data_IF_267137982827
#
_entry.id   IF_267137982827
#
_cell.length_a   1.000
_cell.length_b   1.000
_cell.length_c   1.000
_cell.angle_alpha   90.00
_cell.angle_beta   90.00
_cell.angle_gamma   90.00
#
_symmetry.space_group_name_H-M   'P 1'
#
loop_
_entity.id
_entity.type
_entity.pdbx_description
1 polymer ?
#
# COMPACT_ATOMS: atom_id res chain seq x y z
N UNK A 1 -13.66 -2.11 -10.92
CA UNK A 1 -13.85 -2.88 -9.38
C UNK A 1 -12.43 -4.17 -10.21
N UNK A 2 -11.58 -4.12 -9.10
CA UNK A 2 -10.40 -5.19 -9.79
C UNK A 2 -10.75 -6.35 -8.25
N UNK A 3 -10.99 -7.47 -8.59
CA UNK A 3 -11.02 -8.36 -7.76
C UNK A 3 -9.76 -8.69 -7.02
N UNK A 4 -9.69 -8.79 -5.90
CA UNK A 4 -8.07 -8.49 -4.71
C UNK A 4 -7.79 -9.85 -5.25
N UNK A 5 -6.47 -9.95 -6.36
CA UNK A 5 -5.82 -10.96 -6.65
C UNK A 5 -4.64 -11.72 -5.64
N UNK A 6 -5.39 -11.65 -4.33
CA UNK A 6 -4.51 -12.68 -3.13
C UNK A 6 -4.90 -13.82 -3.40
N UNK A 7 -3.56 -14.29 -3.39
CA UNK A 7 -3.70 -16.13 -3.09
C UNK A 7 -4.85 -16.43 -1.79
N UNK A 8 -5.55 -17.61 -1.76
CA UNK A 8 -6.03 -17.48 -0.48
C UNK A 8 -5.33 -17.69 0.41
N UNK A 9 -6.07 -17.18 1.59
CA UNK A 9 -5.49 -16.72 2.63
C UNK A 9 -5.69 -17.91 3.69
N UNK A 10 -4.68 -18.50 4.91
CA UNK A 10 -4.39 -19.60 5.79
C UNK A 10 -4.28 -18.81 6.67
N UNK A 11 -4.98 -19.49 7.96
CA UNK A 11 -4.65 -18.69 9.28
C UNK A 11 -3.46 -19.20 9.70
N UNK A 12 -2.68 -17.97 10.26
CA UNK A 12 -1.47 -18.21 11.05
C UNK A 12 -1.12 -19.74 11.99
N UNK A 13 -0.29 -20.31 12.31
CA UNK A 13 -0.37 -20.88 13.07
C UNK A 13 0.01 -20.46 14.29
N UNK A 14 -0.87 -20.88 15.60
CA UNK A 14 -0.59 -20.04 16.66
C UNK A 14 -1.27 -18.92 16.99
N UNK A 15 -2.69 -18.41 16.34
CA UNK A 15 -3.11 -17.57 16.43
C UNK A 15 -4.15 -17.95 17.41
N UNK A 16 -4.14 -17.82 18.70
CA UNK A 16 -5.22 -17.38 19.68
C UNK A 16 -5.67 -16.05 19.83
N UNK A 17 -6.76 -15.86 19.02
CA UNK A 17 -7.49 -14.44 19.45
C UNK A 17 -8.18 -13.52 17.75
N UNK A 18 -8.78 -12.72 18.10
CA UNK A 18 -9.46 -11.88 17.03
C UNK A 18 -8.47 -10.88 16.32
N UNK A 19 -8.15 -11.55 15.06
CA UNK A 19 -7.04 -11.07 14.66
C UNK A 19 -7.34 -10.98 13.07
N UNK A 20 -6.93 -10.44 11.82
CA UNK A 20 -7.37 -10.32 10.70
C UNK A 20 -5.69 -10.18 10.47
N UNK A 21 -5.88 -10.80 8.58
CA UNK A 21 -4.14 -10.75 8.48
C UNK A 21 -4.47 -11.21 6.66
N UNK A 22 -3.08 -10.45 6.22
CA UNK A 22 -3.64 -10.78 4.40
C UNK A 22 -1.75 -11.17 4.16
N UNK A 23 -1.54 -12.21 3.29
CA UNK A 23 -0.02 -12.30 2.90
C UNK A 23 0.13 -12.69 1.73
N UNK A 24 1.27 -12.06 1.27
CA UNK A 24 1.21 -12.57 -0.40
C UNK A 24 2.95 -12.43 -0.87
N UNK A 25 3.21 -13.84 -1.38
CA UNK A 25 5.09 -13.27 -2.07
C UNK A 25 5.37 -12.55 -2.88
N UNK A 26 6.45 -11.95 -2.96
CA UNK A 26 6.86 -10.70 -3.00
C UNK A 26 8.23 -11.37 -4.17
N UNK A 27 8.58 -10.77 -4.88
CA UNK A 27 9.85 -10.58 -5.82
C UNK A 27 10.87 -10.38 -5.05
N UNK A 28 11.13 -10.10 -3.57
CA UNK A 28 12.08 -9.17 -3.04
C UNK A 28 12.92 -10.50 -2.39
N UNK A 29 14.57 -10.61 -2.19
CA UNK A 29 15.03 -10.69 -1.11
C UNK A 29 14.18 -10.10 0.46
N UNK A 30 14.70 -11.70 1.64
CA UNK A 30 14.35 -10.72 2.89
C UNK A 30 14.25 -9.25 2.95
N UNK A 31 16.01 -9.26 3.10
CA UNK A 31 16.91 -7.77 3.43
C UNK A 31 16.15 -6.62 2.48
N UNK A 32 16.02 -7.03 0.69
CA UNK A 32 15.42 -6.05 0.48
C UNK A 32 13.93 -5.81 0.59
N UNK A 33 13.30 -6.49 1.19
CA UNK A 33 11.71 -6.28 1.53
C UNK A 33 11.70 -5.68 2.80
N UNK A 34 12.77 -5.65 4.10
CA UNK A 34 13.12 -5.34 5.13
C UNK A 34 13.73 -3.86 4.60
N UNK A 35 14.28 -3.64 4.32
CA UNK A 35 14.45 -2.15 3.84
C UNK A 35 13.09 -0.99 2.96
N UNK A 36 12.49 -2.10 2.27
CA UNK A 36 11.04 -1.77 1.58
C UNK A 36 10.03 -1.40 2.90
N UNK A 37 9.86 -2.46 3.54
CA UNK A 37 8.83 -2.23 5.21
C UNK A 37 9.74 -0.71 6.07
N UNK A 38 10.71 -0.70 6.09
CA UNK A 38 11.61 -0.03 7.18
C UNK A 38 10.77 1.71 7.32
N UNK A 39 9.93 2.22 6.48
CA UNK A 39 8.98 3.41 6.67
C UNK A 39 7.51 3.59 6.77
N UNK A 40 7.06 3.46 7.91
CA UNK A 40 6.07 3.36 8.37
C UNK A 40 4.57 3.59 7.47
N UNK A 41 5.32 5.62 7.03
CA UNK A 41 4.79 6.46 6.61
C UNK A 41 3.94 5.83 5.39
N UNK A 42 5.35 5.48 4.86
CA UNK A 42 5.31 4.75 3.05
C UNK A 42 4.08 3.66 3.12
N UNK A 43 3.98 2.79 4.28
CA UNK A 43 3.25 1.92 3.98
C UNK A 43 1.94 2.06 4.43
N UNK A 44 1.72 2.77 5.29
CA UNK A 44 0.23 3.76 5.50
C UNK A 44 -0.29 3.81 4.73
N UNK A 45 0.31 5.19 3.94
CA UNK A 45 0.23 5.82 2.87
C UNK A 45 -0.10 4.93 1.38
N UNK A 46 0.29 3.87 0.84
CA UNK A 46 -0.53 2.63 0.30
C UNK A 46 -1.75 2.27 0.45
N UNK A 47 -2.45 2.29 1.19
CA UNK A 47 -3.13 1.83 1.52
C UNK A 47 -4.43 2.93 1.15
N UNK A 48 -5.18 2.49 -0.10
CA UNK A 48 -6.12 3.48 -1.18
C UNK A 48 -7.44 3.90 -0.43
N UNK A 49 -7.73 3.11 1.09
CA UNK A 49 -9.06 3.34 2.15
C UNK A 49 -8.66 4.24 3.22
N UNK A 50 -7.59 4.52 2.85
CA UNK A 50 -7.14 5.82 3.99
C UNK A 50 -6.93 7.31 3.75
N UNK A 51 -7.55 8.31 3.90
CA UNK A 51 -7.83 9.37 3.23
C UNK A 51 -7.14 9.97 4.53
N UNK A 52 -5.30 10.22 4.67
CA UNK A 52 -4.77 11.38 5.26
C UNK A 52 -5.09 12.92 4.94
N UNK A 53 -5.53 13.54 6.58
CA UNK A 53 -5.65 14.67 6.87
C UNK A 53 -3.88 14.91 7.24
N UNK A 54 -3.70 14.33 8.57
CA UNK A 54 -2.46 14.71 8.76
C UNK A 54 -1.99 13.34 9.40
N UNK A 55 -0.47 13.03 8.85
CA UNK A 55 0.79 12.08 9.02
C UNK A 55 1.91 12.99 9.42
N UNK A 56 2.22 12.63 10.66
CA UNK A 56 3.54 13.38 11.58
C UNK A 56 4.36 12.71 12.30
N UNK A 57 5.81 12.92 12.09
CA UNK A 57 6.07 11.76 13.17
C UNK A 57 6.72 13.21 14.65
N UNK A 58 6.23 12.59 15.80
CA UNK A 58 6.05 13.28 16.78
C UNK A 58 7.58 12.57 17.74
N UNK A 59 8.03 11.60 17.45
CA UNK A 59 9.27 11.50 18.13
C UNK A 59 10.00 10.46 16.85
N UNK A 60 11.30 9.74 17.51
CA UNK A 60 12.09 8.79 16.81
C UNK A 60 11.20 7.65 16.17
N UNK A 61 10.31 7.57 17.07
CA UNK A 61 9.55 5.74 16.41
C UNK A 61 7.99 6.22 17.26
N UNK A 62 7.87 7.43 16.87
CA UNK A 62 6.43 7.76 17.31
C UNK A 62 5.27 8.52 16.61
N UNK A 63 4.78 8.42 16.38
CA UNK A 63 3.37 9.25 15.03
C UNK A 63 2.50 9.83 15.49
N UNK A 64 1.63 10.81 14.97
CA UNK A 64 0.60 10.99 15.62
C UNK A 64 -0.53 11.00 13.58
N UNK A 65 -1.74 10.49 13.51
CA UNK A 65 -2.46 10.11 12.55
C UNK A 65 -4.02 10.58 12.75
N UNK A 66 -4.52 11.80 11.49
CA UNK A 66 -5.65 11.99 11.34
C UNK A 66 -6.20 11.51 9.94
N UNK A 67 -7.17 10.59 9.92
CA UNK A 67 -7.10 9.94 8.58
C UNK A 67 -8.93 9.90 8.49
N UNK A 68 -9.50 9.82 7.20
CA UNK A 68 -10.70 9.10 6.86
C UNK A 68 -10.44 7.92 6.48
N UNK A 69 -10.80 6.68 7.07
CA UNK A 69 -11.17 5.11 6.87
C UNK A 69 -12.42 5.52 5.74
N UNK A 70 -12.42 5.02 4.56
CA UNK A 70 -13.36 5.02 3.47
C UNK A 70 -13.97 3.12 3.57
N UNK A 71 -13.51 2.64 4.32
CA UNK A 71 -13.84 1.20 3.95
C UNK A 71 -15.36 0.82 4.93
N UNK A 72 -15.35 2.20 6.28
CA UNK A 72 -16.14 2.21 7.35
C UNK A 72 -17.31 3.20 7.33
N UNK A 73 -16.56 4.74 6.71
CA UNK A 73 -16.49 5.66 6.51
C UNK A 73 -16.07 6.77 7.73
N UNK A 74 -15.71 6.53 8.72
CA UNK A 74 -15.34 6.70 10.41
C UNK A 74 -13.78 7.35 9.84
N UNK A 75 -13.78 8.37 10.95
CA UNK A 75 -12.67 9.22 11.24
C UNK A 75 -11.72 8.63 12.75
N UNK A 76 -9.95 8.30 11.73
CA UNK A 76 -9.54 7.90 12.84
C UNK A 76 -8.40 9.61 13.70
N UNK A 77 -8.54 9.50 14.46
CA UNK A 77 -7.78 10.64 15.17
C UNK A 77 -6.81 10.17 16.35
N UNK A 78 -5.56 9.29 16.20
CA UNK A 78 -4.72 8.63 17.51
C UNK A 78 -3.76 8.78 17.11
N UNK A 79 -2.58 8.35 18.13
CA UNK A 79 -1.29 8.16 17.53
C UNK A 79 -0.94 6.73 17.86
N UNK A 80 0.36 6.28 17.41
CA UNK A 80 1.42 5.17 17.45
C UNK A 80 2.58 4.71 17.33
N UNK A 81 2.91 4.09 18.18
CA UNK A 81 4.69 3.89 18.09
C UNK A 81 4.74 2.29 17.35
N UNK A 82 6.23 2.54 16.83
CA UNK A 82 6.99 1.90 15.79
C UNK A 82 7.78 1.03 17.04
N UNK A 83 7.83 -0.60 16.46
CA UNK A 83 8.96 -1.48 17.16
C UNK A 83 9.25 -2.20 16.13
N UNK A 84 10.49 -2.39 16.18
CA UNK A 84 11.26 -3.11 14.81
C UNK A 84 11.75 -5.00 15.50
N UNK A 85 11.72 -5.45 15.01
CA UNK A 85 12.39 -6.77 14.82
C UNK A 85 12.89 -7.20 14.26
N UNK A 86 13.81 -8.16 14.49
CA UNK A 86 14.77 -8.58 12.90
C UNK A 86 13.82 -9.10 11.58
N UNK A 87 12.79 -9.49 11.99
CA UNK A 87 11.59 -10.26 11.23
C UNK A 87 10.14 -9.56 10.73
N UNK A 88 10.05 -8.57 12.11
CA UNK A 88 8.49 -7.81 11.68
C UNK A 88 8.73 -6.24 11.96
N UNK A 89 7.75 -5.38 11.93
CA UNK A 89 7.38 -3.87 12.38
C UNK A 89 6.33 -4.29 12.66
N UNK A 90 6.49 -3.72 13.50
CA UNK A 90 5.14 -3.47 14.89
C UNK A 90 4.57 -2.25 14.34
N UNK A 91 3.21 -1.82 14.52
CA UNK A 91 2.78 -0.63 15.08
C UNK A 91 2.02 -0.68 15.62
N UNK A 92 2.41 0.12 17.31
CA UNK A 92 0.99 -0.15 18.38
C UNK A 92 0.48 1.24 18.46
N UNK A 93 -1.37 0.82 18.28
CA UNK A 93 -1.34 2.19 18.37
C UNK A 93 -2.20 2.34 19.79
N UNK A 94 -2.41 3.68 19.97
CA UNK A 94 -2.92 3.92 21.24
C UNK A 94 -4.36 4.07 21.71
N UNK A 95 -4.69 3.94 20.63
CA UNK A 95 -6.46 4.28 20.31
C UNK A 95 -6.72 4.03 19.42
N UNK A 96 -8.13 3.37 19.80
CA UNK A 96 -9.47 2.35 18.47
C UNK A 96 -9.06 1.37 18.98
N UNK A 97 -9.89 0.44 18.67
CA UNK A 97 -10.38 -1.07 18.72
C UNK A 97 -9.25 -2.35 18.11
N UNK A 98 -8.36 -1.55 16.71
CA UNK A 98 -7.16 -1.87 16.26
C UNK A 98 -5.82 -1.48 17.28
N UNK A 99 -5.70 -2.41 17.91
CA UNK A 99 -4.41 -2.21 19.07
C UNK A 99 -2.81 -2.32 18.32
N UNK A 100 -2.70 -2.99 17.48
CA UNK A 100 -1.92 -3.19 16.49
C UNK A 100 -1.52 -3.62 15.15
N UNK A 101 -0.47 -3.18 14.51
CA UNK A 101 -0.45 -3.70 12.99
C UNK A 101 1.22 -4.30 12.77
N UNK A 102 1.00 -5.27 12.60
CA UNK A 102 2.18 -6.35 12.23
C UNK A 102 2.67 -6.37 10.96
N UNK A 103 3.47 -6.06 10.34
CA UNK A 103 4.66 -6.31 9.01
C UNK A 103 5.65 -7.24 9.31
N UNK A 104 5.23 -8.55 8.99
CA UNK A 104 5.87 -9.48 9.36
C UNK A 104 6.38 -10.16 7.97
N UNK A 105 8.20 -10.72 7.59
CA UNK A 105 8.33 -10.86 6.75
C UNK A 105 9.19 -12.29 6.89
N UNK A 106 8.69 -13.22 5.77
CA UNK A 106 9.35 -14.63 5.95
C UNK A 106 9.71 -15.40 4.63
N UNK A 107 10.71 -16.07 4.71
CA UNK A 107 11.71 -16.60 3.76
C UNK A 107 9.97 -17.63 2.76
N UNK A 108 9.85 -17.22 1.58
CA UNK A 108 9.64 -18.14 0.87
C UNK A 108 10.67 -18.60 -0.81
N UNK A 109 9.79 -19.31 -1.33
CA UNK A 109 10.53 -20.29 -2.61
C UNK A 109 10.49 -19.16 -3.79
N UNK A 110 9.49 -18.34 -3.63
CA UNK A 110 9.50 -17.12 -4.76
C UNK A 110 10.09 -16.08 -4.70
N UNK A 111 10.89 -15.73 -3.42
CA UNK A 111 11.52 -14.91 -2.81
C UNK A 111 11.16 -14.57 -1.23
N UNK A 112 10.48 -13.12 -0.68
CA UNK A 112 10.17 -13.18 0.56
C UNK A 112 8.73 -13.16 0.96
N UNK A 113 7.75 -13.49 1.77
CA UNK A 113 6.47 -13.88 1.90
C UNK A 113 6.95 -12.32 3.03
N UNK A 114 5.43 -11.28 2.37
CA UNK A 114 4.56 -10.07 3.25
C UNK A 114 3.45 -11.01 3.88
N UNK A 115 3.88 -10.61 5.04
CA UNK A 115 2.26 -11.43 6.22
C UNK A 115 1.61 -9.91 7.22
N UNK A 116 0.84 -8.92 6.78
CA UNK A 116 0.46 -8.06 7.26
C UNK A 116 -1.10 -8.24 8.47
N UNK A 117 -0.82 -8.04 9.50
CA UNK A 117 -1.43 -8.25 10.46
C UNK A 117 -1.71 -7.47 11.50
N UNK A 118 -3.42 -7.30 11.98
CA UNK A 118 -4.40 -6.38 12.57
C UNK A 118 -4.67 -7.39 13.32
N UNK A 119 -4.21 -6.41 14.99
CA UNK A 119 -4.83 -7.42 16.55
C UNK A 119 -6.00 -6.29 16.70
N UNK A 120 -7.13 -7.03 17.38
CA UNK A 120 -8.19 -6.58 18.14
C UNK A 120 -8.04 -6.99 19.36
N UNK A 121 -7.46 -7.72 19.23
CA UNK A 121 -7.14 -7.98 21.05
C UNK A 121 -7.67 -7.70 22.51
N UNK A 122 -6.91 -5.89 22.66
CA UNK A 122 -6.71 -5.61 23.61
C UNK A 122 -8.31 -4.71 23.86
N UNK A 123 -9.57 -5.24 23.25
CA UNK A 123 -11.04 -4.69 23.45
C UNK A 123 -12.03 -6.05 24.51
N UNK A 124 -12.49 -5.80 25.22
CA UNK A 124 -13.34 -6.91 26.19
C UNK A 124 -14.29 -7.06 24.77
N UNK A 125 -14.65 -8.52 24.71
CA UNK A 125 -15.71 -9.07 23.75
C UNK A 125 -16.80 -8.43 23.60
N UNK A 126 -17.45 -8.10 25.05
CA UNK A 126 -18.81 -7.25 25.52
C UNK A 126 -18.94 -6.37 24.79
N UNK A 127 -17.76 -5.27 24.30
CA UNK A 127 -17.55 -4.17 23.76
C UNK A 127 -17.45 -3.87 22.26
N UNK A 128 -16.65 -5.12 22.04
CA UNK A 128 -16.33 -5.17 20.85
C UNK A 128 -17.74 -5.40 19.72
N UNK A 129 -18.52 -5.96 20.17
CA UNK A 129 -19.83 -6.53 19.12
C UNK A 129 -20.41 -5.10 19.50
N UNK A 130 -20.17 -4.36 20.26
CA UNK A 130 -20.70 -2.48 19.99
C UNK A 130 -19.95 -1.56 19.16
N UNK A 131 -18.93 -2.33 18.61
CA UNK A 131 -18.15 -1.43 17.79
C UNK A 131 -17.36 -2.51 16.39
N UNK A 132 -18.48 -3.49 15.82
CA UNK A 132 -18.38 -4.16 14.65
C UNK A 132 -18.15 -3.20 13.33
N UNK A 133 -18.88 -1.67 13.70
CA UNK A 133 -18.83 -0.77 12.42
C UNK A 133 -17.95 -0.14 12.64
N UNK A 134 -16.55 -0.46 13.86
CA UNK A 134 -15.44 0.12 13.49
C UNK A 134 -14.44 -0.61 13.35
N UNK A 135 -14.46 -1.95 12.74
CA UNK A 135 -13.76 -2.75 12.30
C UNK A 135 -13.40 -2.43 11.39
N UNK A 136 -11.59 -2.41 10.84
CA UNK A 136 -11.65 -1.93 9.75
C UNK A 136 -10.88 -2.98 8.49
N UNK A 137 -12.40 -2.62 7.89
CA UNK A 137 -12.97 -3.98 6.89
C UNK A 137 -11.61 -3.53 5.08
N UNK A 138 -10.68 -2.99 5.90
CA UNK A 138 -9.93 -2.45 4.43
C UNK A 138 -8.34 -3.07 4.16
N UNK A 139 -8.57 -3.97 5.61
CA UNK A 139 -6.67 -5.17 5.32
C UNK A 139 -6.76 -5.68 3.90
N UNK A 140 -7.81 -6.58 3.16
CA UNK A 140 -7.85 -7.44 2.05
C UNK A 140 -7.56 -6.34 1.19
N UNK A 141 -8.08 -5.11 1.15
CA UNK A 141 -7.68 -4.10 -0.12
C UNK A 141 -5.78 -3.38 0.30
N UNK A 142 -5.96 -3.01 1.25
CA UNK A 142 -4.68 -2.63 1.59
C UNK A 142 -3.76 -3.19 1.35
N UNK A 143 -3.51 -4.42 2.03
CA UNK A 143 -2.57 -5.83 1.35
C UNK A 143 -2.51 -6.01 -0.28
N UNK A 144 -3.32 -5.67 -0.49
CA UNK A 144 -3.47 -5.80 -2.52
C UNK A 144 -2.59 -4.42 -2.80
N UNK A 145 -3.03 -3.68 -2.53
CA UNK A 145 -2.47 -2.17 -2.81
C UNK A 145 -0.35 -2.49 -2.19
N UNK A 146 -0.30 -3.25 -1.09
CA UNK A 146 0.32 -3.39 -0.68
C UNK A 146 1.84 -4.23 -1.68
N UNK A 147 1.05 -4.89 -2.47
CA UNK A 147 2.01 -6.35 -3.04
C UNK A 147 2.34 -5.63 -4.29
N UNK A 148 1.15 -4.96 -5.07
CA UNK A 148 0.78 -3.89 -6.34
C UNK A 148 2.11 -3.23 -6.39
N UNK A 149 2.27 -2.54 -5.15
CA UNK A 149 2.65 -1.44 -5.30
C UNK A 149 4.71 -2.26 -5.15
N UNK A 150 5.15 -3.18 -4.36
CA UNK A 150 6.20 -3.77 -4.26
C UNK A 150 6.59 -4.28 -5.87
N UNK A 151 5.35 -4.39 -6.30
CA UNK A 151 5.88 -5.30 -7.66
C UNK A 151 5.73 -4.19 -8.64
N UNK A 152 5.10 -3.38 -8.71
CA UNK A 152 5.66 -2.01 -9.69
C UNK A 152 6.88 -1.06 -9.14
N UNK A 153 7.35 -1.54 -7.41
CA UNK A 153 8.47 -1.04 -7.65
C UNK A 153 9.91 -1.54 -8.20
N UNK A 154 9.63 -3.34 -7.72
CA UNK A 154 10.60 -3.81 -8.24
C UNK A 154 10.58 -4.13 -10.26
N UNK A 155 9.26 -3.71 -11.04
CA UNK A 155 9.70 -3.46 -12.14
C UNK A 155 10.04 -2.72 -12.75
N UNK A 156 9.85 -1.17 -12.29
CA UNK A 156 10.14 0.22 -13.07
C UNK A 156 11.45 0.54 -11.95
N UNK A 157 12.17 0.31 -10.82
CA UNK A 157 13.52 0.97 -10.21
C UNK A 157 14.28 0.95 -11.25
N UNK A 158 14.56 0.24 -12.46
CA UNK A 158 15.64 0.41 -12.83
C UNK A 158 15.68 1.71 -14.11
N UNK A 159 14.35 2.15 -14.78
CA UNK A 159 14.41 3.69 -15.18
C UNK A 159 14.53 4.49 -14.06
N UNK A 160 15.51 5.26 -14.42
CA UNK A 160 16.39 6.52 -13.91
C UNK A 160 15.11 7.72 -13.40
N UNK A 161 15.06 8.15 -12.08
CA UNK A 161 13.83 8.94 -11.83
C UNK A 161 13.22 8.60 -11.18
N UNK A 162 12.35 6.60 -11.59
CA UNK A 162 11.47 6.18 -10.97
C UNK A 162 11.28 6.10 -9.27
N UNK A 163 12.13 5.97 -8.68
CA UNK A 163 12.41 6.12 -7.75
C UNK A 163 12.24 7.26 -6.62
N UNK A 164 12.84 8.27 -7.38
CA UNK A 164 12.25 9.99 -6.54
C UNK A 164 10.90 10.24 -7.27
N UNK A 165 10.47 9.92 -8.14
CA UNK A 165 8.75 10.15 -8.60
C UNK A 165 8.17 9.17 -7.38
N UNK A 166 8.04 8.20 -6.93
CA UNK A 166 7.76 7.31 -5.98
C UNK A 166 7.55 7.87 -4.89
N UNK A 167 8.30 8.63 -4.26
CA UNK A 167 9.15 9.12 -2.88
C UNK A 167 8.29 10.21 -2.52
N UNK A 168 8.18 11.37 -3.87
CA UNK A 168 8.37 12.44 -3.86
C UNK A 168 7.03 13.11 -4.36
N UNK A 169 6.33 12.45 -5.48
CA UNK A 169 5.49 12.61 -5.91
C UNK A 169 4.05 11.74 -5.64
N UNK A 170 4.03 10.48 -6.17
CA UNK A 170 3.27 9.49 -5.74
C UNK A 170 2.91 8.92 -3.85
N UNK A 171 3.87 8.79 -3.24
CA UNK A 171 3.56 8.70 -1.65
C UNK A 171 2.58 10.02 -1.10
N UNK A 172 3.00 11.08 -1.26
CA UNK A 172 2.28 12.24 -0.76
C UNK A 172 0.79 12.80 -1.03
N UNK A 173 0.51 11.81 -2.18
CA UNK A 173 -0.66 12.25 -3.13
C UNK A 173 -2.22 11.10 -2.48
N UNK A 174 -2.88 11.84 -2.41
CA UNK A 174 -4.27 11.70 -1.90
C UNK A 174 -4.48 9.76 -2.58
N UNK A 175 -5.49 8.99 -2.62
CA UNK A 175 -6.03 7.53 -2.95
C UNK A 175 -6.69 8.34 -4.84
N UNK A 176 -7.52 9.58 -3.95
CA UNK A 176 -8.31 10.46 -5.05
C UNK A 176 -7.52 10.94 -6.17
N UNK A 177 -6.23 11.48 -5.86
CA UNK A 177 -5.36 12.24 -6.59
C UNK A 177 -4.60 11.31 -7.75
N UNK A 178 -4.26 9.87 -6.59
CA UNK A 178 -3.68 8.71 -7.73
C UNK A 178 -4.23 8.38 -8.81
N UNK A 179 -5.66 7.83 -8.74
CA UNK A 179 -6.57 7.60 -9.59
C UNK A 179 -6.77 8.92 -10.79
N UNK A 180 -6.51 10.22 -10.62
CA UNK A 180 -6.79 11.36 -11.45
C UNK A 180 -5.36 11.08 -12.13
N UNK A 181 -4.04 10.88 -11.93
CA UNK A 181 -2.84 10.90 -11.86
C UNK A 181 -2.42 10.09 -13.35
N UNK A 182 -3.61 8.65 -12.83
CA UNK A 182 -3.62 7.35 -13.71
C UNK A 182 -4.25 7.76 -14.83
N UNK A 183 -5.28 8.46 -14.78
CA UNK A 183 -6.32 9.06 -16.08
C UNK A 183 -5.39 10.09 -16.76
N UNK A 184 -4.89 10.50 -16.28
CA UNK A 184 -3.98 11.37 -17.47
C UNK A 184 -3.29 11.24 -18.06
N UNK A 185 -1.73 10.01 -17.65
CA UNK A 185 -1.08 9.26 -18.00
C UNK A 185 -1.92 8.61 -19.03
N UNK A 186 -3.15 7.54 -19.26
CA UNK A 186 -3.60 6.96 -19.86
C UNK A 186 -3.93 8.26 -21.12
N UNK A 187 -4.62 9.40 -20.95
CA UNK A 187 -4.75 10.00 -21.62
C UNK A 187 -3.74 10.38 -22.50
N UNK A 188 -2.62 11.01 -22.06
CA UNK A 188 -1.36 11.28 -22.66
C UNK A 188 -0.89 9.90 -23.19
N UNK A 189 -0.96 9.04 -23.07
CA UNK A 189 -0.37 8.11 -23.67
C UNK A 189 -0.99 7.54 -25.04
N UNK A 190 -2.10 7.89 -24.86
CA UNK A 190 -3.30 7.99 -25.94
C UNK A 190 -2.93 9.11 -26.78
N UNK A 191 -2.83 10.21 -26.32
CA UNK A 191 -2.40 11.26 -26.89
C UNK A 191 -1.33 11.33 -27.97
N UNK A 192 -0.05 10.58 -27.51
CA UNK A 192 0.93 10.33 -27.93
C UNK A 192 0.80 9.21 -28.93
N UNK A 193 0.26 8.16 -29.08
CA UNK A 193 -0.06 7.24 -29.73
C UNK A 193 -0.39 7.67 -30.96
N UNK A 194 -1.41 8.80 -31.23
CA UNK A 194 -1.96 9.32 -32.25
C UNK A 194 -1.20 10.28 -32.78
N UNK A 195 -0.49 10.96 -31.81
CA UNK A 195 0.66 11.42 -32.98
C UNK A 195 1.80 11.24 -33.52
N UNK A 196 2.07 9.59 -32.78
CA UNK A 196 3.18 8.77 -33.22
C UNK A 196 2.70 8.62 -34.69
N UNK A 197 1.22 8.12 -34.78
CA UNK A 197 0.45 8.00 -35.74
C UNK A 197 0.30 8.75 -37.09
N UNK A 198 -0.35 10.05 -36.74
CA UNK A 198 -0.10 11.53 -37.99
C UNK A 198 1.34 11.06 -38.20
N UNK A 199 2.36 11.52 -37.44
CA UNK A 199 3.96 11.51 -37.83
C UNK A 199 4.39 10.17 -38.90
N UNK A 200 4.26 9.23 -38.74
CA UNK A 200 4.13 8.02 -39.50
C UNK A 200 3.52 8.45 -40.52
N UNK A 201 2.27 8.90 -40.70
CA UNK A 201 2.00 8.88 -41.88
C UNK A 201 2.56 10.32 -42.54
N UNK A 202 2.74 11.60 -41.97
CA UNK A 202 3.79 12.03 -42.97
C UNK A 202 4.66 11.61 -43.11
N UNK A 203 5.77 10.75 -42.34
CA UNK A 203 6.91 10.63 -43.00
C UNK A 203 6.98 9.38 -44.14
N UNK A 204 5.38 8.92 -44.48
CA UNK A 204 5.29 8.05 -45.57
C UNK A 204 4.58 8.83 -47.08
N UNK A 205 4.18 9.82 -46.56
CA UNK A 205 3.62 10.30 -47.21
C UNK A 205 4.75 11.39 -48.15
N UNK A 206 6.24 11.91 -47.48
CA UNK A 206 7.20 12.52 -47.54
C UNK A 206 7.69 11.75 -48.31
N UNK A 207 8.31 10.67 -47.99
CA UNK A 207 9.05 9.97 -49.08
C UNK A 207 8.35 9.02 -49.96
N UNK A 208 7.15 8.92 -50.07
CA UNK A 208 6.58 9.10 -51.47
C UNK A 208 6.78 9.91 -52.20
N UNK A 209 6.33 10.98 -52.00
CA UNK A 209 6.64 11.99 -53.09
C UNK A 209 7.74 12.43 -53.29
N UNK A 210 9.35 11.86 -52.72
CA UNK A 210 10.11 12.11 -52.82
C UNK A 210 11.06 11.06 -54.23
N UNK A 211 10.11 10.70 -54.86
CA UNK A 211 10.32 9.38 -55.67
C UNK A 211 10.18 9.86 -56.99
#
# INVERSE_FOLDING_TARGET
MTESSLPPQTPPEGQEGDSAWVSADTPFSTEDLKELCADPIRLLRINSQMEFKELRQTGPNAYSIKAKNLSNDKFIDTTFTVSETDDAMTLNFDGGIKTKTVFKIEESKKGALLKVIDDYTGTPIEDREKHLDEVDKSLLIWGGDLFKYFQNWKRWTWIPGWKWYMRRVWQPMKPSSRRIAYMLWMITAFEFAVFLMVLTVFVVERNVTAL
#
